data_IF_630331261659
#
_entry.id   IF_630331261659
#
_cell.length_a   1.000
_cell.length_b   1.000
_cell.length_c   1.000
_cell.angle_alpha   90.00
_cell.angle_beta   90.00
_cell.angle_gamma   90.00
#
_symmetry.space_group_name_H-M   'P 1'
#
loop_
_entity.id
_entity.type
_entity.pdbx_description
1 polymer ?
#
# COMPACT_ATOMS: atom_id res chain seq x y z
N UNK A 1 0.30 -15.53 16.99
CA UNK A 1 -0.38 -16.66 16.50
C UNK A 1 -0.14 -16.29 14.65
N UNK A 2 -0.55 -17.89 14.34
CA UNK A 2 -0.34 -17.90 13.00
C UNK A 2 -1.81 -18.37 11.94
N UNK A 3 -1.78 -17.61 11.20
CA UNK A 3 -2.93 -17.48 10.33
C UNK A 3 -2.65 -17.56 8.90
N UNK A 4 -3.26 -18.81 8.15
CA UNK A 4 -3.19 -18.87 6.18
C UNK A 4 -4.32 -18.17 6.26
N UNK A 5 -3.57 -17.69 4.75
CA UNK A 5 -4.15 -17.19 3.43
C UNK A 5 -3.85 -16.95 2.59
N UNK A 6 -4.64 -17.06 1.27
CA UNK A 6 -4.89 -16.99 -0.35
C UNK A 6 -3.93 -15.73 -0.05
N UNK A 7 -4.01 -15.03 -1.60
CA UNK A 7 -3.40 -14.32 -1.97
C UNK A 7 -4.73 -13.22 -2.17
N UNK A 8 -5.92 -13.39 -1.79
CA UNK A 8 -6.83 -12.54 -1.91
C UNK A 8 -7.28 -11.97 -0.61
N UNK A 9 -6.87 -12.36 0.64
CA UNK A 9 -6.62 -12.50 2.21
C UNK A 9 -7.82 -13.12 3.11
N UNK A 10 -8.20 -14.24 2.03
CA UNK A 10 -9.05 -15.04 2.78
C UNK A 10 -8.17 -16.23 3.58
N UNK A 11 -8.87 -16.04 4.98
CA UNK A 11 -8.67 -17.42 5.42
C UNK A 11 -8.81 -18.71 4.79
N UNK A 12 -7.44 -19.88 4.92
CA UNK A 12 -7.34 -20.98 4.51
C UNK A 12 -6.71 -22.07 5.85
N UNK A 13 -7.27 -23.19 5.63
CA UNK A 13 -6.78 -24.22 6.52
C UNK A 13 -5.21 -24.51 5.75
N UNK A 14 -4.52 -25.26 6.82
CA UNK A 14 -3.58 -25.83 6.56
C UNK A 14 -3.29 -27.25 5.62
N UNK A 15 -4.02 -27.95 5.51
CA UNK A 15 -4.49 -28.52 4.62
C UNK A 15 -4.76 -28.15 3.21
N UNK A 16 -5.65 -27.02 2.68
CA UNK A 16 -5.51 -26.51 1.74
C UNK A 16 -4.15 -25.30 1.08
N UNK A 17 -2.99 -24.93 2.06
CA UNK A 17 -1.66 -24.98 1.70
C UNK A 17 -1.33 -25.90 0.66
N UNK A 18 -1.34 -27.31 1.30
CA UNK A 18 -0.76 -27.85 0.59
C UNK A 18 -0.81 -28.21 -1.32
N UNK A 19 -2.23 -27.76 -1.73
CA UNK A 19 -2.54 -27.36 -2.70
C UNK A 19 -2.71 -26.15 -3.60
N UNK A 20 -1.96 -25.52 -2.84
CA UNK A 20 -1.87 -23.74 -3.53
C UNK A 20 -0.75 -23.82 -3.86
N UNK A 21 -0.44 -23.11 -4.89
CA UNK A 21 0.88 -22.90 -5.53
C UNK A 21 1.34 -21.34 -5.03
N UNK A 22 0.22 -20.17 -4.42
CA UNK A 22 0.88 -19.16 -3.89
C UNK A 22 -0.14 -18.78 -2.75
N UNK A 23 0.13 -18.63 -1.53
CA UNK A 23 -0.51 -17.70 -0.52
C UNK A 23 0.43 -17.76 0.61
N UNK A 24 -0.05 -16.72 1.41
CA UNK A 24 -0.01 -16.45 2.41
C UNK A 24 0.30 -16.40 4.19
N UNK A 25 1.59 -16.50 4.74
CA UNK A 25 1.30 -17.07 6.24
C UNK A 25 1.17 -15.74 7.13
N UNK A 26 0.52 -15.59 8.37
CA UNK A 26 0.49 -14.28 8.81
C UNK A 26 0.87 -14.48 10.26
N UNK A 27 1.82 -13.82 10.87
CA UNK A 27 2.41 -14.29 11.82
C UNK A 27 2.09 -12.97 12.72
N UNK A 28 1.16 -13.23 14.29
CA UNK A 28 0.96 -12.02 15.30
C UNK A 28 1.65 -12.38 16.22
N UNK A 29 2.40 -11.23 16.61
CA UNK A 29 3.08 -10.87 17.97
C UNK A 29 1.54 -11.27 19.30
N UNK A 30 2.73 -12.48 19.85
CA UNK A 30 1.41 -12.90 20.52
C UNK A 30 1.51 -12.08 22.12
N UNK A 31 2.19 -11.17 22.33
CA UNK A 31 1.76 -9.95 23.43
C UNK A 31 0.80 -9.02 22.94
N UNK A 32 1.23 -8.45 22.10
CA UNK A 32 0.60 -7.28 21.38
C UNK A 32 -0.62 -7.77 20.65
N UNK A 33 -0.83 -8.37 20.22
CA UNK A 33 -1.42 -9.31 19.14
C UNK A 33 -1.41 -8.33 17.81
N UNK A 34 -0.58 -7.74 17.25
CA UNK A 34 -0.38 -6.79 16.14
C UNK A 34 0.43 -7.96 15.45
N UNK A 35 -0.07 -7.61 13.88
CA UNK A 35 0.90 -8.41 12.68
C UNK A 35 2.21 -8.11 12.72
N UNK A 36 3.14 -9.05 13.03
CA UNK A 36 4.40 -9.29 13.30
C UNK A 36 5.30 -9.39 12.03
N UNK A 37 4.71 -10.62 11.08
CA UNK A 37 5.50 -11.05 9.99
C UNK A 37 4.76 -11.42 8.98
N UNK A 38 4.39 -11.29 7.64
CA UNK A 38 3.81 -12.31 6.05
C UNK A 38 4.99 -12.62 5.55
N UNK A 39 5.06 -14.09 5.51
CA UNK A 39 5.60 -14.66 4.41
C UNK A 39 4.87 -15.37 3.67
N UNK A 40 4.81 -14.73 2.16
CA UNK A 40 4.10 -14.70 0.79
C UNK A 40 5.26 -16.11 -0.03
N UNK A 41 4.44 -17.18 -0.21
CA UNK A 41 4.87 -17.52 -1.43
C UNK A 41 4.28 -17.69 -2.64
N UNK A 42 5.06 -17.56 -3.73
CA UNK A 42 4.99 -17.01 -4.80
C UNK A 42 5.48 -17.59 -6.19
N UNK A 43 5.08 -17.27 -7.41
CA UNK A 43 5.56 -18.28 -8.64
C UNK A 43 6.19 -16.79 -9.30
N UNK A 44 7.70 -16.90 -9.80
CA UNK A 44 8.17 -16.37 -10.52
C UNK A 44 7.26 -17.25 -12.36
N UNK A 45 7.65 -16.11 -13.59
CA UNK A 45 7.31 -17.14 -14.99
C UNK A 45 8.22 -18.52 -14.94
N UNK A 46 7.91 -19.00 -15.27
CA UNK A 46 8.13 -20.37 -15.22
C UNK A 46 8.27 -21.30 -13.99
N UNK A 47 7.38 -21.35 -13.15
CA UNK A 47 6.85 -22.04 -11.95
C UNK A 47 7.94 -22.19 -11.02
N UNK A 48 8.69 -21.03 -10.89
CA UNK A 48 9.76 -20.92 -9.87
C UNK A 48 9.40 -20.29 -8.57
N UNK A 49 9.68 -20.89 -7.32
CA UNK A 49 8.86 -20.45 -6.07
C UNK A 49 9.91 -19.64 -5.66
N UNK A 50 9.55 -18.38 -5.08
CA UNK A 50 10.11 -17.47 -4.45
C UNK A 50 9.26 -17.17 -3.08
N UNK A 51 10.14 -16.66 -1.95
CA UNK A 51 9.64 -16.28 -0.87
C UNK A 51 9.78 -14.86 -0.81
N UNK A 52 8.72 -14.17 -0.56
CA UNK A 52 8.30 -12.82 0.02
C UNK A 52 8.10 -12.64 1.80
N UNK A 53 9.41 -11.85 2.71
CA UNK A 53 8.68 -11.46 3.70
C UNK A 53 8.70 -10.39 3.74
N UNK A 54 7.67 -9.92 4.58
CA UNK A 54 7.33 -8.64 5.17
C UNK A 54 7.05 -8.47 6.76
N UNK A 55 7.64 -7.68 6.99
CA UNK A 55 8.30 -7.82 8.36
C UNK A 55 7.89 -5.96 9.10
N UNK A 56 6.76 -5.90 10.09
CA UNK A 56 6.71 -4.96 11.55
C UNK A 56 8.14 -4.95 11.93
N UNK A 57 8.75 -3.74 11.93
CA UNK A 57 9.94 -3.94 12.79
C UNK A 57 9.33 -3.20 14.30
N UNK A 58 9.72 -3.27 15.39
CA UNK A 58 9.60 -2.66 16.37
C UNK A 58 10.95 -1.92 16.81
N UNK A 59 10.67 -0.70 18.00
CA UNK A 59 11.58 0.10 17.93
C UNK A 59 13.20 -0.22 18.71
N UNK A 60 12.73 -1.08 19.21
CA UNK A 60 13.92 -2.13 19.74
C UNK A 60 14.65 -2.95 19.16
N UNK A 61 14.40 -3.33 17.69
CA UNK A 61 14.80 -4.45 17.04
C UNK A 61 16.26 -3.96 16.31
N UNK A 62 16.96 -5.23 15.72
CA UNK A 62 18.11 -5.44 15.14
C UNK A 62 17.57 -5.88 13.72
N UNK A 63 17.36 -4.84 13.16
CA UNK A 63 16.92 -4.14 11.57
C UNK A 63 18.35 -5.18 10.33
N UNK A 64 19.22 -4.91 10.88
CA UNK A 64 20.13 -5.45 10.19
C UNK A 64 20.05 -7.51 10.09
N UNK A 65 19.60 -7.57 11.65
CA UNK A 65 19.49 -8.75 12.02
C UNK A 65 18.32 -9.63 11.01
N UNK A 66 17.58 -8.58 11.44
CA UNK A 66 16.49 -8.98 10.49
C UNK A 66 16.29 -8.99 8.96
N UNK A 67 17.32 -8.57 8.29
CA UNK A 67 17.56 -8.41 7.47
C UNK A 67 18.59 -9.87 6.59
N UNK A 68 19.42 -10.28 7.35
CA UNK A 68 19.91 -11.01 7.28
C UNK A 68 19.63 -12.65 7.88
N UNK A 69 18.15 -12.54 8.71
CA UNK A 69 17.07 -13.75 8.59
C UNK A 69 16.40 -14.22 7.91
N UNK A 70 15.97 -13.19 6.92
CA UNK A 70 15.11 -12.51 6.15
C UNK A 70 15.48 -12.80 4.64
N UNK A 71 16.75 -12.72 4.23
CA UNK A 71 17.08 -12.59 3.35
C UNK A 71 18.07 -13.36 2.67
N UNK A 72 17.63 -14.08 1.55
CA UNK A 72 18.89 -15.68 1.07
C UNK A 72 18.58 -15.59 -0.36
N UNK A 73 19.87 -15.57 -1.12
CA UNK A 73 20.18 -15.14 -2.13
C UNK A 73 19.98 -17.31 -3.34
N UNK A 74 20.44 -18.00 -2.43
CA UNK A 74 20.17 -19.59 -2.84
C UNK A 74 18.52 -19.95 -2.44
N UNK A 75 18.05 -19.49 -1.90
CA UNK A 75 16.58 -19.93 -1.16
C UNK A 75 15.26 -18.79 -2.14
N UNK A 76 16.08 -18.10 -2.72
CA UNK A 76 15.41 -16.50 -3.42
C UNK A 76 14.12 -16.11 -2.42
N UNK A 77 14.95 -15.33 -1.22
CA UNK A 77 13.93 -15.06 0.32
C UNK A 77 14.28 -13.38 -0.13
N UNK A 78 13.01 -12.54 -0.12
CA UNK A 78 12.94 -11.20 0.01
C UNK A 78 12.38 -10.79 0.96
N UNK A 79 12.70 -9.44 1.07
CA UNK A 79 12.24 -9.02 2.38
C UNK A 79 11.53 -7.40 1.98
N UNK A 80 10.68 -7.02 2.38
CA UNK A 80 9.70 -5.61 2.95
C UNK A 80 10.10 -5.57 4.37
N UNK A 81 10.25 -4.56 5.10
CA UNK A 81 10.66 -3.91 6.66
C UNK A 81 9.82 -2.48 6.61
N UNK A 82 8.60 -2.78 7.80
CA UNK A 82 7.60 -2.09 7.74
C UNK A 82 8.42 -1.08 9.08
N UNK A 83 8.96 0.06 9.48
CA UNK A 83 9.67 0.64 10.54
C UNK A 83 9.30 2.33 10.62
N UNK A 84 9.71 2.82 11.95
CA UNK A 84 8.95 4.28 11.69
C UNK A 84 7.34 4.64 11.96
N UNK A 85 6.51 3.84 12.68
CA UNK A 85 4.94 3.97 12.41
C UNK A 85 4.91 5.21 13.07
N UNK A 86 4.29 6.26 12.30
CA UNK A 86 3.79 7.30 12.30
C UNK A 86 2.13 7.38 12.61
N UNK A 87 1.36 8.03 13.74
CA UNK A 87 -0.51 7.79 13.26
C UNK A 87 -0.40 9.32 13.48
N UNK A 88 -1.68 9.63 12.93
CA UNK A 88 -2.89 10.98 12.87
C UNK A 88 -3.70 10.74 12.46
N UNK A 89 -5.44 11.05 13.34
CA UNK A 89 -6.42 10.96 13.02
C UNK A 89 -6.86 9.71 12.91
N UNK A 90 -6.45 8.91 13.51
CA UNK A 90 -6.35 7.12 13.44
C UNK A 90 -5.90 6.53 12.11
N UNK A 91 -5.44 7.16 11.10
CA UNK A 91 -4.27 6.47 9.62
C UNK A 91 -3.16 5.95 10.35
N UNK A 92 -2.24 5.48 9.78
CA UNK A 92 -1.20 4.39 10.08
C UNK A 92 0.00 5.00 9.03
N UNK A 93 1.19 5.79 9.20
CA UNK A 93 2.13 5.81 8.21
C UNK A 93 3.01 5.00 8.64
N UNK A 94 3.91 4.45 7.70
CA UNK A 94 5.16 3.50 7.63
C UNK A 94 5.88 3.88 6.72
N UNK A 95 7.26 3.77 7.12
CA UNK A 95 8.32 4.01 6.40
C UNK A 95 8.71 2.45 5.65
N UNK A 96 8.80 2.28 4.20
CA UNK A 96 8.30 0.69 3.91
C UNK A 96 10.04 0.56 2.87
N UNK A 97 10.97 -0.07 3.23
CA UNK A 97 11.58 -0.59 2.21
C UNK A 97 11.59 -2.07 1.93
N UNK A 98 12.16 -2.76 0.81
CA UNK A 98 12.40 -2.83 0.29
C UNK A 98 13.85 -3.89 0.05
N UNK A 99 14.23 -5.35 0.19
CA UNK A 99 15.38 -6.00 -0.07
C UNK A 99 15.70 -6.88 -0.57
N UNK A 100 16.75 -6.94 -1.67
CA UNK A 100 16.90 -8.05 -2.53
C UNK A 100 17.01 -9.48 -1.69
N UNK A 101 17.13 -10.31 -2.69
CA UNK A 101 17.46 -11.59 -2.02
C UNK A 101 19.30 -11.57 -1.32
N UNK A 102 19.67 -10.97 -1.88
CA UNK A 102 20.88 -10.70 -1.34
C UNK A 102 21.20 -9.98 0.06
N UNK A 103 19.76 -9.20 0.52
CA UNK A 103 20.02 -8.02 1.53
C UNK A 103 20.34 -7.03 0.79
N UNK A 104 20.22 -6.59 -0.30
CA UNK A 104 20.46 -4.83 -0.94
C UNK A 104 19.33 -4.27 -0.97
N UNK A 105 19.44 -2.96 -0.46
CA UNK A 105 17.94 -2.06 -0.44
C UNK A 105 17.60 -1.79 -1.71
N UNK A 106 16.72 -2.32 -2.37
CA UNK A 106 16.49 -1.26 -3.62
C UNK A 106 15.01 -0.81 -4.17
N UNK A 107 14.37 -0.38 -2.84
CA UNK A 107 12.99 0.53 -2.47
C UNK A 107 13.28 0.74 -1.63
N UNK A 108 12.61 2.37 -1.09
CA UNK A 108 12.21 3.09 -0.47
C UNK A 108 10.55 3.45 -0.57
N UNK A 109 9.94 3.30 0.24
CA UNK A 109 8.94 4.32 -0.21
C UNK A 109 8.51 4.39 1.12
N UNK A 110 6.96 5.31 1.46
CA UNK A 110 6.02 5.30 2.64
C UNK A 110 4.52 5.09 2.11
N UNK A 111 4.06 4.05 3.25
CA UNK A 111 2.88 3.95 3.08
C UNK A 111 1.79 4.35 4.06
N UNK A 112 0.75 4.55 3.64
CA UNK A 112 -0.09 4.87 4.71
C UNK A 112 -1.64 4.34 4.53
N UNK A 113 -2.12 3.92 5.52
CA UNK A 113 -3.18 3.01 5.95
C UNK A 113 -4.39 3.42 6.75
N UNK A 114 -5.17 3.34 6.26
CA UNK A 114 -6.82 3.34 7.66
C UNK A 114 -6.95 2.69 8.52
N UNK A 115 -8.11 2.59 9.11
CA UNK A 115 -8.60 1.82 10.35
C UNK A 115 -8.83 0.75 10.05
N UNK A 116 -9.30 0.16 9.12
CA UNK A 116 -9.62 -0.80 8.48
C UNK A 116 -8.41 -1.74 7.80
N UNK A 117 -7.01 -1.21 7.73
CA UNK A 117 -5.90 -1.72 7.51
C UNK A 117 -5.68 -1.34 5.79
N UNK A 118 -6.82 -0.75 5.41
CA UNK A 118 -6.56 -0.36 3.79
C UNK A 118 -5.63 0.80 3.54
N UNK A 119 -4.68 0.36 2.03
CA UNK A 119 -4.09 1.34 1.57
C UNK A 119 -4.41 2.36 1.33
N UNK A 120 -4.04 3.48 2.00
CA UNK A 120 -4.86 5.18 1.33
C UNK A 120 -3.95 5.74 1.16
N UNK A 121 -2.38 5.32 0.58
CA UNK A 121 -1.21 6.18 -0.33
C UNK A 121 -0.23 5.12 0.03
N UNK A 122 0.43 5.48 -1.26
CA UNK A 122 1.66 4.70 -1.56
C UNK A 122 2.64 6.23 -2.36
N UNK A 123 3.86 6.00 -1.82
CA UNK A 123 4.40 7.18 -2.62
C UNK A 123 6.68 6.63 -2.30
N UNK A 124 6.87 6.44 -3.29
CA UNK A 124 8.56 5.69 -3.91
C UNK A 124 9.52 7.27 -3.44
N UNK A 125 10.39 6.78 -2.82
CA UNK A 125 11.57 7.81 -2.68
C UNK A 125 12.99 7.10 -3.42
N UNK A 126 13.72 8.18 -4.10
CA UNK A 126 14.63 7.49 -4.52
C UNK A 126 15.76 7.18 -3.36
N UNK A 127 16.46 6.05 -3.45
CA UNK A 127 17.23 5.48 -2.59
C UNK A 127 18.49 6.80 -1.54
N UNK A 128 18.82 7.25 -2.73
CA UNK A 128 20.39 7.75 -2.51
C UNK A 128 19.85 9.69 -2.31
N UNK A 129 18.86 10.53 -3.08
CA UNK A 129 18.54 11.69 -2.49
C UNK A 129 17.12 11.48 -1.68
N UNK A 130 16.34 10.84 -1.14
CA UNK A 130 15.43 10.66 -0.41
C UNK A 130 14.40 11.27 -0.73
N UNK A 131 14.48 12.04 -2.65
CA UNK A 131 13.50 12.73 -2.95
C UNK A 131 12.47 11.68 -3.45
N UNK A 132 10.58 12.39 -3.69
CA UNK A 132 10.02 11.41 -4.28
C UNK A 132 10.27 11.21 -5.54
N UNK A 133 10.14 10.04 -6.32
CA UNK A 133 10.17 9.55 -7.56
C UNK A 133 9.11 9.51 -8.34
N UNK A 134 9.37 10.16 -9.49
CA UNK A 134 8.39 10.28 -10.92
C UNK A 134 8.25 9.20 -10.98
N UNK A 135 8.58 8.15 -10.86
CA UNK A 135 7.91 6.53 -11.56
C UNK A 135 8.77 5.91 -10.39
N UNK A 136 7.92 5.26 -10.01
CA UNK A 136 6.20 4.71 -9.98
C UNK A 136 5.97 6.39 -9.40
N UNK A 137 4.72 5.90 -10.06
CA UNK A 137 3.65 7.33 -9.82
C UNK A 137 3.26 7.09 -8.33
N UNK A 138 3.50 8.05 -7.52
CA UNK A 138 2.44 8.22 -6.09
C UNK A 138 1.44 7.97 -6.04
N UNK A 139 0.15 7.40 -5.07
CA UNK A 139 -0.57 7.18 -5.77
C UNK A 139 -1.51 7.27 -4.13
N UNK A 140 -2.94 8.13 -3.94
CA UNK A 140 -3.94 7.91 -2.96
C UNK A 140 -5.11 7.65 -3.84
N UNK A 141 -5.75 6.50 -2.34
CA UNK A 141 -7.05 5.65 -2.19
C UNK A 141 -7.91 6.28 -1.75
N UNK A 142 -9.16 6.71 -2.44
CA UNK A 142 -10.18 6.67 -1.64
C UNK A 142 -11.20 5.58 -1.55
N UNK A 143 -11.91 5.23 -0.37
CA UNK A 143 -12.98 4.12 -0.29
C UNK A 143 -14.10 4.62 0.01
N UNK A 144 -15.18 4.28 -0.63
CA UNK A 144 -16.45 4.69 -0.15
C UNK A 144 -16.86 5.02 1.57
N UNK A 145 -17.24 5.92 1.47
CA UNK A 145 -17.95 6.39 2.49
C UNK A 145 -19.25 5.90 2.93
N UNK A 146 -19.90 6.10 4.39
CA UNK A 146 -21.40 5.31 4.39
C UNK A 146 -22.40 6.37 3.89
N UNK A 147 -21.68 7.54 3.48
CA UNK A 147 -22.56 8.65 2.64
C UNK A 147 -22.90 8.35 1.55
N UNK A 148 -21.73 7.60 0.66
CA UNK A 148 -21.50 7.41 -0.58
C UNK A 148 -22.32 5.92 -1.06
N UNK A 149 -22.53 4.95 0.27
CA UNK A 149 -23.37 3.95 -0.02
C UNK A 149 -24.48 4.12 0.04
N UNK A 150 -25.46 5.29 0.67
CA UNK A 150 -26.52 5.98 0.52
C UNK A 150 -26.58 6.31 -0.87
N UNK A 151 -26.00 6.77 -1.23
CA UNK A 151 -25.99 7.59 -2.31
C UNK A 151 -26.01 6.08 -3.72
N UNK A 152 -26.07 5.21 -3.31
CA UNK A 152 -25.85 4.16 -4.62
C UNK A 152 -24.62 3.91 -4.92
N UNK A 153 -23.04 4.48 -4.00
CA UNK A 153 -22.05 3.89 -4.66
C UNK A 153 -21.18 3.19 -3.49
N UNK A 154 -21.56 2.27 -3.28
CA UNK A 154 -21.36 1.58 -1.90
C UNK A 154 -19.83 0.65 -2.24
N UNK A 155 -19.12 0.41 -3.21
CA UNK A 155 -18.53 0.11 -4.28
C UNK A 155 -17.16 0.93 -4.48
N UNK A 156 -17.86 2.52 -4.40
CA UNK A 156 -17.09 3.04 -5.02
C UNK A 156 -15.20 2.95 -4.62
N UNK A 157 -14.21 3.22 -5.26
CA UNK A 157 -12.86 2.89 -5.05
C UNK A 157 -12.14 4.10 -6.15
N UNK A 158 -11.75 4.90 -5.74
CA UNK A 158 -10.86 6.54 -6.40
C UNK A 158 -9.74 6.27 -6.27
N UNK A 159 -8.76 6.05 -7.45
CA UNK A 159 -7.46 6.01 -7.47
C UNK A 159 -6.95 7.46 -7.79
N UNK A 160 -5.96 8.27 -7.21
CA UNK A 160 -5.31 9.32 -7.27
C UNK A 160 -4.26 8.93 -8.18
N UNK A 161 -3.46 9.45 -8.98
CA UNK A 161 -2.32 9.12 -9.37
C UNK A 161 -1.39 10.74 -9.60
N UNK A 162 -0.30 10.93 -8.81
CA UNK A 162 0.07 12.28 -9.13
C UNK A 162 1.34 12.31 -10.21
N UNK A 163 1.10 12.49 -11.23
CA UNK A 163 2.14 12.68 -11.97
C UNK A 163 3.12 13.78 -12.41
N UNK A 164 4.56 13.56 -12.25
CA UNK A 164 5.52 15.16 -12.53
C UNK A 164 4.94 15.65 -13.62
N UNK A 165 4.56 17.60 -13.38
CA UNK A 165 4.88 17.89 -14.84
C UNK A 165 5.91 18.79 -14.73
N UNK A 166 6.90 18.37 -15.44
CA UNK A 166 8.39 19.75 -15.77
C UNK A 166 8.23 20.54 -16.39
N UNK A 167 7.46 20.95 -17.02
CA UNK A 167 6.68 22.17 -17.61
C UNK A 167 6.16 23.05 -16.08
N UNK A 168 6.08 22.82 -15.61
CA UNK A 168 5.37 23.99 -14.12
C UNK A 168 5.63 23.39 -13.37
N UNK A 169 6.50 22.27 -13.30
CA UNK A 169 7.61 21.98 -12.02
C UNK A 169 6.99 21.54 -10.49
N UNK A 170 5.78 20.76 -11.05
CA UNK A 170 4.79 20.36 -9.92
C UNK A 170 3.99 19.30 -10.63
N UNK A 171 3.51 18.25 -9.10
CA UNK A 171 2.54 17.57 -9.79
C UNK A 171 1.59 17.54 -9.92
N UNK A 172 0.42 17.14 -11.41
CA UNK A 172 -0.78 16.40 -11.32
C UNK A 172 -1.45 15.78 -11.09
N UNK A 173 -2.77 16.06 -10.90
CA UNK A 173 -3.55 14.47 -10.43
C UNK A 173 -4.72 14.14 -11.57
N UNK A 174 -4.61 13.04 -11.27
CA UNK A 174 -5.26 12.40 -12.02
C UNK A 174 -5.90 10.64 -11.50
N UNK A 175 -7.99 10.80 -11.99
CA UNK A 175 -8.35 9.98 -11.32
C UNK A 175 -8.56 8.76 -11.90
N UNK A 176 -8.96 7.36 -11.51
CA UNK A 176 -9.53 6.68 -12.11
C UNK A 176 -10.48 6.00 -11.17
N UNK A 177 -11.89 5.61 -11.99
CA UNK A 177 -12.69 4.36 -10.57
C UNK A 177 -12.10 3.24 -10.90
N UNK A 178 -11.61 1.86 -10.11
CA UNK A 178 -11.02 0.84 -9.89
C UNK A 178 -12.27 -0.09 -10.06
N UNK A 179 -13.00 0.42 -9.58
CA UNK A 179 -14.45 -0.58 -9.71
C UNK A 179 -15.40 -0.51 -10.73
N UNK A 180 -15.22 0.65 -11.70
CA UNK A 180 -15.83 1.08 -12.94
C UNK A 180 -17.70 1.42 -12.18
N UNK A 181 -17.85 1.63 -10.81
CA UNK A 181 -19.33 2.46 -10.19
C UNK A 181 -20.28 3.32 -10.96
N UNK A 182 -19.06 3.80 -11.52
CA UNK A 182 -19.46 5.50 -12.10
C UNK A 182 -19.76 5.21 -13.60
N UNK A 183 -19.29 3.92 -14.00
CA UNK A 183 -19.42 3.57 -15.47
C UNK A 183 -18.48 4.51 -16.54
N UNK A 184 -17.91 5.82 -15.98
CA UNK A 184 -17.62 6.99 -16.91
C UNK A 184 -16.30 7.64 -16.67
N UNK A 185 -15.56 6.96 -15.35
CA UNK A 185 -13.98 7.43 -15.09
C UNK A 185 -13.23 6.49 -15.28
N UNK A 186 -12.59 6.27 -16.41
CA UNK A 186 -11.65 5.66 -16.43
C UNK A 186 -9.92 5.67 -16.54
N UNK A 187 -10.14 7.10 -16.66
CA UNK A 187 -9.13 8.10 -16.11
C UNK A 187 -9.13 9.48 -16.61
N UNK A 188 -9.55 10.32 -15.84
CA UNK A 188 -10.10 11.97 -15.66
C UNK A 188 -9.08 12.80 -15.43
N UNK A 189 -8.92 14.02 -15.69
CA UNK A 189 -7.96 15.07 -15.46
C UNK A 189 -8.99 15.36 -13.44
N UNK A 190 -8.67 16.46 -13.21
CA UNK A 190 -9.75 17.31 -12.13
C UNK A 190 -10.54 17.55 -12.89
N UNK A 191 -10.64 18.27 -13.81
CA UNK A 191 -12.00 19.34 -13.91
C UNK A 191 -12.84 18.27 -14.39
N UNK A 192 -12.23 17.02 -15.28
CA UNK A 192 -13.16 16.46 -15.73
C UNK A 192 -14.04 15.45 -14.72
N UNK A 193 -13.35 15.31 -14.09
CA UNK A 193 -13.77 14.82 -12.63
C UNK A 193 -14.69 15.60 -11.67
N UNK A 194 -14.40 16.86 -11.44
CA UNK A 194 -15.17 17.49 -11.38
C UNK A 194 -16.49 17.75 -12.01
N UNK A 195 -16.30 17.52 -12.82
CA UNK A 195 -17.85 17.83 -13.98
C UNK A 195 -18.67 16.55 -14.04
N UNK A 196 -18.16 15.64 -13.36
CA UNK A 196 -18.77 14.14 -13.48
C UNK A 196 -19.40 14.15 -11.95
N UNK A 197 -18.58 14.17 -11.02
CA UNK A 197 -19.03 13.99 -9.21
C UNK A 197 -19.57 15.19 -8.85
N UNK A 198 -19.07 16.09 -9.05
CA UNK A 198 -19.54 18.19 -8.75
C UNK A 198 -18.71 18.35 -7.65
N UNK A 199 -18.53 19.42 -7.62
CA UNK A 199 -17.49 20.54 -6.86
C UNK A 199 -17.60 20.33 -5.66
N UNK A 200 -18.76 20.24 -5.11
CA UNK A 200 -18.95 19.75 -3.47
C UNK A 200 -18.65 18.18 -3.72
N UNK A 201 -18.38 17.65 -3.99
CA UNK A 201 -17.70 16.02 -3.71
C UNK A 201 -15.90 16.38 -3.58
N UNK A 202 -15.60 17.69 -4.58
CA UNK A 202 -14.00 17.52 -4.46
C UNK A 202 -13.96 18.66 -3.13
N UNK A 203 -14.74 19.73 -3.28
CA UNK A 203 -13.95 20.32 -1.80
C UNK A 203 -14.50 19.64 -0.51
N UNK A 204 -15.07 18.37 -0.01
CA UNK A 204 -15.34 17.38 0.79
C UNK A 204 -14.02 16.91 1.23
N UNK A 205 -13.02 16.55 0.14
CA UNK A 205 -12.05 15.51 -0.28
C UNK A 205 -10.71 16.22 -0.46
N UNK A 206 -10.11 17.31 0.49
CA UNK A 206 -9.04 18.17 0.30
C UNK A 206 -7.60 17.49 0.57
N UNK A 207 -7.68 16.43 0.64
CA UNK A 207 -6.82 15.26 1.15
C UNK A 207 -6.16 14.86 -0.06
N UNK A 208 -6.43 14.63 -1.14
CA UNK A 208 -6.72 13.98 -2.17
C UNK A 208 -6.55 15.52 -3.42
N UNK A 209 -6.68 16.64 -2.85
CA UNK A 209 -6.28 17.83 -3.87
C UNK A 209 -4.64 18.02 -4.49
N UNK A 210 -3.48 17.40 -3.09
CA UNK A 210 -2.03 17.45 -3.82
C UNK A 210 -1.79 15.69 -3.36
N UNK A 211 -0.49 15.61 -3.42
CA UNK A 211 0.36 14.63 -2.83
C UNK A 211 0.52 14.80 -1.49
N UNK A 212 0.94 15.91 -1.25
CA UNK A 212 0.99 16.75 0.06
C UNK A 212 0.14 16.91 0.72
N UNK A 213 -0.44 16.62 1.88
CA UNK A 213 0.54 15.70 3.00
C UNK A 213 0.14 14.47 2.89
N UNK A 214 1.66 13.82 3.26
CA UNK A 214 1.09 12.02 3.12
C UNK A 214 0.71 11.40 4.09
N UNK A 215 0.45 11.90 5.30
CA UNK A 215 -0.46 11.83 6.36
C UNK A 215 -1.73 12.35 6.78
N UNK A 216 -2.79 11.75 6.53
CA UNK A 216 -3.84 12.68 6.49
C UNK A 216 -4.01 13.93 8.08
N UNK A 217 -4.40 15.05 7.53
CA UNK A 217 -4.18 15.96 8.96
C UNK A 217 -5.89 16.27 9.23
N UNK A 218 -6.87 15.28 8.66
CA UNK A 218 -8.12 15.85 9.52
C UNK A 218 -8.39 14.08 9.33
N UNK A 219 -9.94 13.45 9.90
CA UNK A 219 -10.52 12.70 9.53
C UNK A 219 -11.62 12.28 8.32
N UNK A 220 -11.80 13.65 7.79
CA UNK A 220 -12.12 13.82 6.31
C UNK A 220 -10.93 14.39 5.76
N UNK A 221 -11.37 12.86 4.84
CA UNK A 221 -10.55 12.47 3.59
C UNK A 221 -10.88 12.33 2.35
#
# INVERSE_FOLDING_TARGET
MIQYKNLNGKLISEQQVGLLKEYAIHTTDDQTGLLKKVETIKLKRGDQRYKFFEYYLDSGENKSGIIQQYTNEVNDYRLGIYSNLQTAFNFKMWDFENYSNTGVLIAKSKVVFDTQNRLILKVYFDIQTDEIKKFPLPIKYYYASSEDAVNGLADLELMFTYEFNENINQFVTYIKDLNETTGEIHTKNVDGFIELMGLDFWNKHPYYHALQPLLPTSLII
#
